data_IF_200329357574
#
_entry.id   IF_200329357574
#
_cell.length_a   1.000
_cell.length_b   1.000
_cell.length_c   1.000
_cell.angle_alpha   90.00
_cell.angle_beta   90.00
_cell.angle_gamma   90.00
#
_symmetry.space_group_name_H-M   'P 1'
#
loop_
_entity.id
_entity.type
_entity.pdbx_description
1 polymer ?
#
# COMPACT_ATOMS: atom_id res chain seq x y z
N UNK A 1 11.19 -22.74 13.07
CA UNK A 1 10.85 -21.84 12.07
C UNK A 1 9.34 -21.74 12.35
N UNK A 2 8.58 -20.61 12.23
CA UNK A 2 7.50 -20.25 12.31
C UNK A 2 6.46 -21.28 11.51
N UNK A 3 5.16 -21.38 11.18
CA UNK A 3 4.57 -22.36 10.87
C UNK A 3 4.41 -21.43 9.29
N UNK A 4 3.81 -22.24 8.62
CA UNK A 4 2.87 -21.34 7.21
C UNK A 4 1.75 -20.64 7.48
N UNK A 5 0.84 -20.91 8.50
CA UNK A 5 -0.20 -20.29 9.02
C UNK A 5 0.63 -19.55 10.02
N UNK A 6 1.20 -19.21 10.72
CA UNK A 6 1.47 -17.81 11.60
C UNK A 6 2.33 -17.00 10.97
N UNK A 7 3.23 -17.25 9.71
CA UNK A 7 3.64 -16.51 8.75
C UNK A 7 2.71 -15.43 7.89
N UNK A 8 1.63 -16.23 7.17
CA UNK A 8 0.05 -15.38 6.49
C UNK A 8 -0.43 -14.27 7.38
N UNK A 9 -0.39 -15.05 8.94
CA UNK A 9 -1.38 -14.13 10.07
C UNK A 9 -0.15 -12.98 10.31
N UNK A 10 0.67 -13.18 10.29
CA UNK A 10 2.16 -12.01 10.90
C UNK A 10 2.09 -10.86 9.33
N UNK A 11 1.44 -11.28 7.85
CA UNK A 11 2.03 -10.84 6.98
C UNK A 11 0.69 -9.92 6.86
N UNK A 12 -0.23 -10.89 7.35
CA UNK A 12 -1.65 -9.98 7.23
C UNK A 12 -2.15 -8.89 7.96
N UNK A 13 -1.53 -9.36 9.15
CA UNK A 13 -0.84 -7.71 10.09
C UNK A 13 0.00 -6.55 9.78
N UNK A 14 1.26 -7.24 9.45
CA UNK A 14 1.89 -6.23 9.10
C UNK A 14 1.28 -4.86 7.57
N UNK A 15 0.58 -5.86 6.66
CA UNK A 15 0.24 -5.41 5.67
C UNK A 15 -1.08 -3.91 5.84
N UNK A 16 -1.70 -4.95 7.06
CA UNK A 16 -2.77 -3.88 7.88
C UNK A 16 -2.04 -2.68 8.36
N UNK A 17 -0.97 -3.07 9.03
CA UNK A 17 -0.40 -1.66 9.71
C UNK A 17 0.45 -0.83 8.66
N UNK A 18 1.20 -1.15 7.60
CA UNK A 18 1.52 -0.45 6.62
C UNK A 18 0.62 0.38 5.87
N UNK A 19 -0.42 -0.05 5.54
CA UNK A 19 -1.80 0.52 4.98
C UNK A 19 -2.51 1.81 5.52
N UNK A 20 -2.55 1.25 7.12
CA UNK A 20 -3.01 2.29 7.76
C UNK A 20 -2.02 3.44 8.27
N UNK A 21 -0.96 2.95 8.21
CA UNK A 21 0.21 4.04 8.31
C UNK A 21 0.16 5.03 7.18
N UNK A 22 -0.01 4.82 6.07
CA UNK A 22 -0.14 5.72 4.50
C UNK A 22 -0.72 6.51 4.58
N UNK A 23 -2.33 5.72 4.93
CA UNK A 23 -3.61 6.64 5.35
C UNK A 23 -3.61 7.62 5.90
N UNK A 24 -3.11 7.28 7.02
CA UNK A 24 -2.42 8.79 8.47
C UNK A 24 -1.82 9.51 8.07
N UNK A 25 -0.40 9.77 7.02
CA UNK A 25 0.15 10.04 6.18
C UNK A 25 -0.28 10.95 5.40
N UNK A 26 -1.83 10.45 4.54
CA UNK A 26 -3.07 10.97 3.88
C UNK A 26 -3.47 12.01 4.18
N UNK A 27 -3.72 11.48 5.55
CA UNK A 27 -4.97 12.48 6.31
C UNK A 27 -4.30 13.82 7.08
N UNK A 28 -3.21 13.89 7.49
CA UNK A 28 -2.04 14.35 8.53
C UNK A 28 -1.64 15.65 7.61
N UNK A 29 -1.02 15.42 6.15
CA UNK A 29 -0.22 15.83 5.52
C UNK A 29 -0.63 16.17 3.95
N UNK A 30 -2.13 15.87 3.72
CA UNK A 30 -3.14 16.02 2.74
C UNK A 30 -1.91 15.53 1.55
N UNK A 31 -1.28 14.33 1.85
CA UNK A 31 -0.37 13.90 0.77
C UNK A 31 -1.19 12.71 0.02
N UNK A 32 -0.99 13.15 -1.20
CA UNK A 32 -1.52 11.71 -1.88
C UNK A 32 -0.86 10.41 -1.93
N UNK A 33 -1.20 9.44 -1.59
CA UNK A 33 -0.68 7.74 -0.99
C UNK A 33 -1.26 7.01 -1.90
N UNK A 34 -0.28 6.54 -2.43
CA UNK A 34 -0.55 4.74 -2.73
C UNK A 34 0.25 3.41 -2.01
N UNK A 35 0.15 2.46 -2.31
CA UNK A 35 0.74 1.51 -1.74
C UNK A 35 0.00 0.06 -2.39
N UNK A 36 1.30 -0.32 -3.34
CA UNK A 36 1.10 -1.85 -4.37
C UNK A 36 1.67 -2.86 -3.64
N UNK A 37 1.61 -4.25 -3.26
CA UNK A 37 1.93 -5.00 -2.20
C UNK A 37 1.68 -6.31 -3.03
N UNK A 38 2.78 -6.98 -3.84
CA UNK A 38 2.69 -8.28 -4.54
C UNK A 38 3.46 -9.58 -3.84
N UNK A 39 2.54 -10.23 -3.40
CA UNK A 39 2.84 -11.57 -2.52
C UNK A 39 2.41 -12.61 -3.28
N UNK A 40 2.82 -13.65 -4.07
CA UNK A 40 2.44 -15.07 -4.82
C UNK A 40 1.80 -14.98 -5.59
N UNK A 41 1.84 -13.56 -6.50
CA UNK A 41 1.19 -13.12 -7.44
C UNK A 41 -0.36 -12.76 -7.16
N UNK A 42 -0.57 -12.19 -5.84
CA UNK A 42 -1.86 -11.47 -5.38
C UNK A 42 -1.37 -10.44 -4.50
N UNK A 43 -2.06 -9.03 -5.47
CA UNK A 43 -1.52 -7.47 -5.20
C UNK A 43 -2.73 -7.44 -4.53
N UNK A 44 -2.44 -6.24 -3.47
CA UNK A 44 -3.02 -5.50 -2.32
C UNK A 44 -3.11 -4.10 -2.45
N UNK A 45 -3.72 -3.35 -3.30
CA UNK A 45 -3.67 -1.68 -3.48
C UNK A 45 -4.71 -1.25 -2.30
N UNK A 46 -3.88 0.20 -1.81
CA UNK A 46 -4.36 0.80 -1.14
C UNK A 46 -4.13 2.33 -2.23
N UNK A 47 -5.33 3.13 -2.28
CA UNK A 47 -5.10 4.44 -2.72
C UNK A 47 -6.13 5.43 -2.16
N UNK A 48 -5.29 6.52 -1.62
CA UNK A 48 -5.78 7.60 -0.07
C UNK A 48 -7.04 8.10 -1.22
N UNK A 49 -7.02 8.85 -2.54
CA UNK A 49 -8.17 9.06 -3.19
C UNK A 49 -8.43 8.06 -4.56
N UNK A 50 -9.44 6.96 -3.92
CA UNK A 50 -10.60 6.20 -4.52
C UNK A 50 -11.10 7.07 -6.11
N UNK A 51 -11.14 8.30 -5.99
CA UNK A 51 -12.01 8.83 -7.73
C UNK A 51 -10.92 9.11 -8.36
N UNK A 52 -9.72 9.30 -7.95
CA UNK A 52 -8.16 9.42 -8.79
C UNK A 52 -8.08 8.01 -9.17
N UNK A 53 -8.96 7.83 -10.70
CA UNK A 53 -8.35 7.07 -11.57
C UNK A 53 -6.70 6.70 -12.02
N UNK A 54 -6.28 7.21 -11.75
CA UNK A 54 -4.51 8.09 -11.97
C UNK A 54 -3.59 7.05 -11.57
N UNK A 55 -4.13 6.11 -11.27
CA UNK A 55 -3.32 4.72 -10.60
C UNK A 55 -3.16 3.66 -11.54
N UNK A 56 -1.41 3.43 -11.12
CA UNK A 56 -0.41 3.90 -10.94
C UNK A 56 0.16 5.06 -11.51
N UNK A 57 0.77 6.05 -10.67
CA UNK A 57 1.45 7.43 -11.30
C UNK A 57 2.41 6.44 -12.80
N UNK A 58 2.48 7.30 -13.61
CA UNK A 58 3.14 6.65 -14.82
C UNK A 58 4.50 7.05 -14.15
N UNK A 59 5.36 6.58 -14.90
CA UNK A 59 7.02 6.17 -14.77
C UNK A 59 7.81 7.85 -15.02
N UNK A 60 6.98 8.87 -15.33
CA UNK A 60 7.45 10.59 -15.89
C UNK A 60 6.86 11.29 -14.19
N UNK A 61 5.35 10.93 -13.77
CA UNK A 61 5.18 11.52 -12.54
C UNK A 61 6.48 10.99 -11.59
N UNK A 62 7.05 9.76 -11.33
CA UNK A 62 7.31 9.26 -10.37
C UNK A 62 8.65 9.57 -10.20
N UNK A 63 9.14 10.65 -11.35
CA UNK A 63 10.56 11.10 -11.66
C UNK A 63 11.04 12.77 -10.93
N UNK A 64 9.67 13.30 -10.92
CA UNK A 64 9.47 14.91 -10.61
C UNK A 64 10.12 14.98 -9.17
N UNK A 65 11.33 14.91 -8.49
CA UNK A 65 11.98 15.05 -7.34
C UNK A 65 12.29 16.35 -7.45
#
# INVERSE_FOLDING_TARGET
MASRRSQQESFRKRRNNYIRRGHEISELYAAQVWICIEKNGQFYIYNSNPEKKDWPPTPEQLVRS
#
